data_IF_358262339176
#
_entry.id   IF_358262339176
#
_cell.length_a   1.000
_cell.length_b   1.000
_cell.length_c   1.000
_cell.angle_alpha   90.00
_cell.angle_beta   90.00
_cell.angle_gamma   90.00
#
_symmetry.space_group_name_H-M   'P 1'
#
loop_
_entity.id
_entity.type
_entity.pdbx_description
1 polymer ?
#
# COMPACT_ATOMS: atom_id res chain seq x y z
N UNK A 1 -18.33 18.07 -36.88
CA UNK A 1 -18.82 17.05 -35.86
C UNK A 1 -17.12 16.04 -35.56
N UNK A 2 -16.29 16.26 -34.82
CA UNK A 2 -15.34 15.27 -34.61
C UNK A 2 -16.04 13.82 -34.33
N UNK A 3 -15.90 13.00 -34.31
CA UNK A 3 -16.31 11.71 -34.00
C UNK A 3 -15.84 11.48 -32.88
N UNK A 4 -16.81 11.56 -31.50
CA UNK A 4 -16.49 10.62 -30.47
C UNK A 4 -15.52 9.50 -30.49
N UNK A 5 -14.54 9.51 -29.62
CA UNK A 5 -13.96 8.23 -29.37
C UNK A 5 -14.90 7.59 -28.37
N UNK A 6 -15.87 6.71 -29.16
CA UNK A 6 -16.54 5.93 -28.18
C UNK A 6 -15.97 5.03 -27.35
N UNK A 7 -15.87 5.26 -26.02
CA UNK A 7 -14.75 4.13 -25.04
C UNK A 7 -15.09 2.52 -25.54
N UNK A 8 -13.75 1.92 -26.01
CA UNK A 8 -13.69 0.91 -26.18
C UNK A 8 -13.70 -0.20 -24.82
N UNK A 9 -14.02 0.11 -23.45
CA UNK A 9 -13.85 -0.23 -22.46
C UNK A 9 -15.26 -0.79 -22.74
N UNK A 10 -15.71 -1.98 -21.41
CA UNK A 10 -16.32 -2.78 -20.87
C UNK A 10 -17.24 -1.53 -19.46
N UNK A 11 -18.22 -1.04 -20.09
CA UNK A 11 -19.03 -0.29 -18.30
C UNK A 11 -19.61 -0.99 -17.46
N UNK A 12 -20.23 -2.23 -17.90
CA UNK A 12 -20.74 -3.21 -16.80
C UNK A 12 -19.64 -4.23 -16.78
N UNK A 13 -19.67 -4.09 -14.76
CA UNK A 13 -18.69 -4.43 -14.29
C UNK A 13 -19.02 -5.97 -14.14
N UNK A 14 -17.47 -6.72 -14.41
CA UNK A 14 -17.36 -7.82 -14.51
C UNK A 14 -17.13 -8.36 -15.97
N UNK A 15 -16.19 -9.37 -16.08
CA UNK A 15 -16.16 -10.16 -17.40
C UNK A 15 -16.59 -11.56 -17.56
N UNK A 16 -16.77 -12.61 -16.74
CA UNK A 16 -17.34 -14.02 -16.90
C UNK A 16 -18.99 -13.64 -16.39
N UNK A 17 -19.37 -13.10 -15.64
CA UNK A 17 -20.64 -12.69 -15.81
C UNK A 17 -20.86 -10.94 -15.45
N UNK A 18 -21.12 -10.31 -16.66
CA UNK A 18 -21.50 -9.18 -17.18
C UNK A 18 -22.23 -8.62 -16.58
N UNK A 19 -21.97 -7.57 -15.65
CA UNK A 19 -23.01 -6.36 -14.49
C UNK A 19 -23.35 -7.55 -13.53
N UNK A 20 -22.85 -8.48 -13.00
CA UNK A 20 -23.13 -8.95 -11.83
C UNK A 20 -22.20 -8.95 -10.78
N UNK A 21 -21.13 -8.50 -11.11
CA UNK A 21 -20.18 -8.18 -10.54
C UNK A 21 -20.13 -6.95 -9.61
N UNK A 22 -19.78 -7.07 -7.96
CA UNK A 22 -20.82 -6.51 -7.20
C UNK A 22 -19.97 -6.46 -5.77
N UNK A 23 -19.39 -5.66 -5.11
CA UNK A 23 -19.15 -5.29 -3.73
C UNK A 23 -18.87 -6.95 -3.00
N UNK A 24 -20.72 -7.27 -2.69
CA UNK A 24 -20.91 -8.55 -2.09
C UNK A 24 -20.39 -10.16 -2.83
N UNK A 25 -20.75 -9.81 -4.40
CA UNK A 25 -20.34 -10.89 -5.15
C UNK A 25 -18.42 -11.31 -4.74
N UNK A 26 -17.57 -9.94 -5.19
CA UNK A 26 -16.31 -9.92 -5.21
C UNK A 26 -15.81 -10.64 -4.10
N UNK A 27 -16.58 -10.05 -2.94
CA UNK A 27 -16.55 -9.96 -1.27
C UNK A 27 -16.44 -12.25 -0.81
N UNK A 28 -17.69 -12.11 -1.09
CA UNK A 28 -18.37 -13.78 -1.13
C UNK A 28 -17.56 -14.68 -1.68
N UNK A 29 -16.62 -14.50 -2.67
CA UNK A 29 -15.67 -15.33 -3.81
C UNK A 29 -14.29 -14.64 -3.13
N UNK A 30 -13.82 -13.82 -2.54
CA UNK A 30 -12.78 -13.79 -1.70
C UNK A 30 -12.56 -14.54 -0.49
N UNK A 31 -13.72 -14.36 0.26
CA UNK A 31 -14.10 -14.97 1.47
C UNK A 31 -14.06 -17.03 1.00
N UNK A 32 -14.49 -17.59 -0.05
CA UNK A 32 -14.44 -18.75 -0.47
C UNK A 32 -13.04 -19.30 -1.27
N UNK A 33 -12.38 -18.22 -1.56
CA UNK A 33 -11.26 -18.87 -2.25
C UNK A 33 -10.36 -18.51 -0.89
N UNK A 34 -10.25 -18.11 0.35
CA UNK A 34 -9.76 -17.68 1.87
C UNK A 34 -9.87 -19.50 2.35
N UNK A 35 -11.84 -19.34 2.43
CA UNK A 35 -11.93 -20.67 3.23
C UNK A 35 -11.05 -21.86 3.08
N UNK A 36 -10.99 -22.55 2.04
CA UNK A 36 -9.67 -24.37 2.24
C UNK A 36 -8.73 -23.53 0.59
N UNK A 37 -7.89 -25.06 0.31
CA UNK A 37 -7.00 -25.39 -0.37
C UNK A 37 -7.67 -25.84 -1.36
N UNK A 38 -8.99 -26.54 -1.66
CA UNK A 38 -9.39 -27.84 -2.42
C UNK A 38 -10.75 -27.43 -3.10
N UNK A 39 -11.52 -26.57 -2.40
CA UNK A 39 -12.39 -26.30 -2.77
C UNK A 39 -12.50 -25.71 -4.51
N UNK A 40 -13.40 -26.01 -5.71
CA UNK A 40 -13.27 -25.70 -7.13
C UNK A 40 -13.80 -24.23 -6.96
N UNK A 41 -13.30 -23.42 -8.15
CA UNK A 41 -14.01 -22.11 -8.25
C UNK A 41 -15.77 -21.83 -7.78
N UNK A 42 -16.00 -21.06 -7.67
CA UNK A 42 -17.38 -20.69 -8.15
C UNK A 42 -17.81 -20.43 -9.06
N UNK A 43 -16.87 -20.04 -9.60
CA UNK A 43 -16.86 -19.59 -11.10
C UNK A 43 -16.95 -20.31 -12.61
N UNK A 44 -16.58 -22.05 -11.94
CA UNK A 44 -15.95 -23.05 -12.64
C UNK A 44 -16.72 -23.03 -13.98
N UNK A 45 -18.17 -22.99 -13.94
CA UNK A 45 -19.30 -22.66 -14.96
C UNK A 45 -19.04 -21.78 -15.53
N UNK A 46 -18.33 -20.92 -15.45
CA UNK A 46 -18.28 -19.42 -16.69
C UNK A 46 -16.93 -19.19 -17.15
N UNK A 47 -16.54 -20.49 -17.05
CA UNK A 47 -14.64 -20.49 -17.29
C UNK A 47 -14.67 -21.30 -18.92
N UNK A 48 -15.66 -22.10 -18.86
CA UNK A 48 -15.34 -23.07 -20.13
C UNK A 48 -16.03 -22.17 -21.37
N UNK A 49 -16.85 -20.82 -21.51
CA UNK A 49 -16.91 -20.03 -22.50
C UNK A 49 -15.94 -19.22 -22.93
N UNK A 50 -14.58 -18.85 -21.73
CA UNK A 50 -13.64 -18.57 -22.81
C UNK A 50 -12.85 -19.41 -23.62
N UNK A 51 -12.60 -19.10 -25.13
CA UNK A 51 -12.06 -19.29 -25.82
C UNK A 51 -10.59 -19.35 -25.45
N UNK A 52 -9.39 -19.83 -24.94
CA UNK A 52 -8.10 -19.70 -24.83
C UNK A 52 -7.14 -18.52 -25.05
N UNK A 53 -7.73 -17.66 -26.09
CA UNK A 53 -6.65 -16.74 -27.19
C UNK A 53 -6.75 -15.69 -25.90
N UNK A 54 -7.65 -15.36 -24.25
CA UNK A 54 -7.62 -13.97 -24.24
C UNK A 54 -6.06 -14.02 -22.88
N UNK A 55 -4.88 -15.02 -23.25
CA UNK A 55 -4.45 -15.18 -22.19
C UNK A 55 -3.25 -14.18 -21.93
N UNK A 56 -2.64 -14.09 -23.45
CA UNK A 56 -1.65 -13.40 -24.28
C UNK A 56 -2.25 -12.08 -23.87
N UNK A 57 -2.77 -11.36 -23.56
CA UNK A 57 -3.31 -9.73 -23.53
C UNK A 57 -2.64 -9.13 -22.53
N UNK A 58 -2.22 -8.23 -22.41
CA UNK A 58 -1.90 -7.05 -21.06
C UNK A 58 -2.64 -5.74 -21.30
N UNK A 59 -2.13 -4.61 -20.58
CA UNK A 59 -3.32 -3.54 -20.66
C UNK A 59 -3.40 -2.74 -21.72
N UNK A 60 -4.37 -2.30 -22.08
CA UNK A 60 -4.67 -1.85 -23.28
C UNK A 60 -5.03 -2.39 -24.32
N UNK A 61 -4.60 -3.62 -24.66
CA UNK A 61 -5.21 -4.86 -25.59
C UNK A 61 -6.42 -4.99 -25.71
N UNK A 62 -7.46 -6.11 -24.77
CA UNK A 62 -8.30 -6.50 -24.86
C UNK A 62 -9.11 -6.57 -23.44
N UNK A 63 -10.12 -7.01 -23.39
CA UNK A 63 -10.41 -7.42 -22.03
C UNK A 63 -9.95 -8.40 -21.78
N UNK A 64 -9.94 -8.96 -20.26
CA UNK A 64 -10.40 -7.91 -19.11
C UNK A 64 -9.84 -6.96 -18.54
N UNK A 65 -8.05 -6.83 -19.12
CA UNK A 65 -7.30 -5.76 -19.40
C UNK A 65 -7.25 -4.18 -20.19
N UNK A 66 -8.76 -4.07 -20.72
CA UNK A 66 -8.47 -3.11 -21.31
C UNK A 66 -8.46 -1.72 -21.00
N UNK A 67 -8.62 -1.23 -19.52
CA UNK A 67 -8.83 0.06 -19.14
C UNK A 67 -7.48 0.23 -18.79
N UNK A 68 -6.45 0.85 -19.36
CA UNK A 68 -5.79 1.11 -19.30
C UNK A 68 -5.70 3.03 -19.43
N UNK A 69 -5.45 4.07 -18.17
CA UNK A 69 -5.60 5.45 -18.57
C UNK A 69 -4.25 6.10 -18.72
N UNK A 70 -3.92 6.64 -20.18
CA UNK A 70 -2.63 6.96 -20.47
C UNK A 70 -2.78 8.60 -20.38
N UNK A 71 -4.06 9.34 -20.22
CA UNK A 71 -4.01 10.41 -20.38
C UNK A 71 -5.00 11.44 -19.67
N UNK A 72 -4.70 12.84 -19.28
CA UNK A 72 -6.41 13.44 -18.70
C UNK A 72 -7.62 12.94 -19.43
N UNK A 73 -7.99 13.04 -21.03
CA UNK A 73 -9.08 12.62 -21.56
C UNK A 73 -9.59 11.43 -21.04
N UNK A 74 -8.91 10.08 -20.68
CA UNK A 74 -9.37 9.29 -20.13
C UNK A 74 -9.30 8.77 -18.83
N UNK A 75 -9.20 9.98 -18.19
CA UNK A 75 -9.21 9.77 -16.74
C UNK A 75 -10.48 10.91 -16.68
N UNK A 76 -10.77 11.77 -17.77
CA UNK A 76 -12.47 12.65 -17.57
C UNK A 76 -13.38 11.84 -17.68
N UNK A 77 -12.72 11.17 -18.48
CA UNK A 77 -13.41 10.21 -19.50
C UNK A 77 -14.43 9.07 -18.20
N UNK A 78 -13.27 8.67 -17.51
CA UNK A 78 -13.54 7.39 -16.43
C UNK A 78 -14.36 8.47 -15.33
N UNK A 79 -14.08 9.61 -14.72
CA UNK A 79 -14.63 9.99 -13.90
C UNK A 79 -16.22 10.15 -14.48
N UNK A 80 -16.42 10.52 -15.53
CA UNK A 80 -18.40 10.42 -15.72
C UNK A 80 -18.67 9.28 -16.12
N UNK A 81 -17.65 7.86 -15.76
CA UNK A 81 -18.60 6.66 -15.64
C UNK A 81 -18.21 5.95 -14.17
N UNK A 82 -19.20 6.29 -13.16
CA UNK A 82 -18.84 5.76 -11.87
C UNK A 82 -18.84 4.41 -11.49
N UNK A 83 -19.58 3.41 -12.35
CA UNK A 83 -19.57 2.27 -12.38
C UNK A 83 -18.45 1.67 -13.21
N UNK A 84 -17.43 2.04 -13.67
CA UNK A 84 -16.73 1.24 -14.34
C UNK A 84 -15.36 1.22 -12.94
N UNK A 85 -15.28 2.21 -11.82
CA UNK A 85 -14.26 2.32 -11.36
C UNK A 85 -14.54 1.82 -9.41
N UNK A 86 -16.20 1.99 -9.75
CA UNK A 86 -16.50 1.56 -7.69
C UNK A 86 -16.08 0.43 -7.81
N UNK A 87 -16.34 -0.51 -8.73
CA UNK A 87 -16.88 -1.83 -8.49
C UNK A 87 -14.89 -2.64 -9.06
N UNK A 88 -14.29 -2.11 -9.36
CA UNK A 88 -12.78 -2.38 -9.77
C UNK A 88 -11.66 -1.95 -8.56
N UNK A 89 -10.36 -2.88 -8.49
CA UNK A 89 -9.30 -2.93 -8.61
C UNK A 89 -8.43 -1.46 -9.07
N UNK A 90 -8.20 -0.43 -8.94
CA UNK A 90 -7.37 0.39 -9.12
C UNK A 90 -5.50 0.38 -9.11
N UNK A 91 -5.14 0.36 -10.18
CA UNK A 91 -3.73 -0.24 -9.81
C UNK A 91 -2.73 0.90 -10.77
N UNK A 92 -2.09 1.30 -9.70
CA UNK A 92 -1.31 2.45 -9.79
C UNK A 92 0.84 1.78 -9.87
N UNK A 93 0.62 1.87 -10.95
CA UNK A 93 2.62 1.99 -11.74
C UNK A 93 3.47 3.20 -11.61
N UNK A 94 4.43 2.98 -10.76
CA UNK A 94 5.68 4.20 -10.52
C UNK A 94 6.23 4.06 -11.46
N UNK A 95 6.61 2.80 -12.00
CA UNK A 95 7.57 2.18 -12.94
C UNK A 95 6.89 1.50 -13.99
N UNK A 96 7.98 1.05 -15.38
CA UNK A 96 7.46 0.25 -16.55
C UNK A 96 7.32 -1.05 -15.83
N UNK A 97 8.47 -1.55 -15.06
CA UNK A 97 8.32 -3.07 -14.47
C UNK A 97 8.60 -2.85 -12.81
N UNK A 98 9.15 -3.81 -12.39
CA UNK A 98 9.59 -3.91 -11.08
C UNK A 98 10.67 -4.70 -11.07
N UNK A 99 11.21 -5.06 -12.19
CA UNK A 99 12.60 -5.53 -12.32
C UNK A 99 12.83 -6.54 -13.40
N UNK A 100 13.70 -7.20 -13.28
CA UNK A 100 13.93 -8.28 -14.93
C UNK A 100 14.39 -9.41 -13.42
N UNK A 101 13.59 -10.61 -14.34
CA UNK A 101 13.54 -12.36 -13.89
C UNK A 101 15.12 -12.68 -14.56
N UNK A 102 15.15 -14.06 -14.02
CA UNK A 102 16.12 -14.70 -14.16
C UNK A 102 16.61 -15.00 -15.37
N UNK A 103 15.41 -15.15 -16.18
CA UNK A 103 15.77 -15.33 -17.91
C UNK A 103 15.88 -13.67 -18.75
N UNK A 104 16.06 -12.65 -17.75
CA UNK A 104 16.54 -11.50 -18.38
C UNK A 104 14.81 -10.64 -18.64
N UNK A 105 13.83 -11.39 -18.60
CA UNK A 105 12.51 -10.60 -19.04
C UNK A 105 12.25 -9.54 -17.78
N UNK A 106 11.91 -8.23 -18.49
CA UNK A 106 11.17 -7.21 -17.35
C UNK A 106 9.66 -7.56 -17.10
N UNK A 107 9.34 -7.43 -15.63
CA UNK A 107 8.21 -7.91 -14.92
C UNK A 107 7.33 -6.58 -14.70
N UNK A 108 6.13 -6.70 -15.36
CA UNK A 108 5.53 -5.56 -14.93
C UNK A 108 4.30 -6.22 -14.08
N UNK A 109 3.82 -6.44 -12.58
CA UNK A 109 3.54 -6.94 -11.74
C UNK A 109 2.11 -6.51 -11.34
N UNK A 110 1.76 -5.74 -12.08
CA UNK A 110 0.23 -5.17 -12.22
C UNK A 110 -0.44 -5.80 -12.93
N UNK A 111 -0.11 -6.73 -14.23
CA UNK A 111 -0.88 -7.98 -14.95
C UNK A 111 -0.86 -8.59 -13.93
N UNK A 112 -0.61 -9.29 -12.90
CA UNK A 112 -0.77 -10.22 -12.19
C UNK A 112 -1.71 -10.11 -10.99
N UNK A 113 -2.06 -8.99 -10.52
CA UNK A 113 -2.43 -8.26 -9.42
C UNK A 113 -4.37 -8.35 -10.39
N UNK A 114 -4.40 -7.75 -11.18
CA UNK A 114 -5.21 -8.04 -12.47
C UNK A 114 -6.20 -9.13 -12.87
N UNK A 115 -5.42 -10.32 -13.38
CA UNK A 115 -5.46 -11.53 -13.38
C UNK A 115 -6.04 -12.18 -12.14
N UNK A 116 -5.26 -12.22 -11.51
CA UNK A 116 -5.75 -12.49 -9.93
C UNK A 116 -7.54 -12.14 -9.44
N UNK A 117 -7.23 -11.04 -9.36
CA UNK A 117 -8.94 -10.09 -9.10
C UNK A 117 -9.72 -10.51 -10.29
N UNK A 118 -9.81 -10.69 -11.23
CA UNK A 118 -10.48 -11.31 -12.25
C UNK A 118 -11.05 -13.05 -12.06
N UNK A 119 -9.91 -13.67 -11.92
CA UNK A 119 -9.50 -15.27 -12.35
C UNK A 119 -10.37 -15.40 -10.82
N UNK A 120 -10.02 -14.76 -9.33
CA UNK A 120 -10.80 -15.72 -8.21
C UNK A 120 -11.87 -14.66 -7.92
N UNK A 121 -12.18 -13.44 -8.45
CA UNK A 121 -13.61 -12.84 -7.77
C UNK A 121 -14.27 -11.96 -8.87
N UNK A 122 -14.12 -12.00 -10.26
CA UNK A 122 -14.61 -11.87 -11.38
C UNK A 122 -14.45 -10.17 -11.05
N UNK A 123 -13.34 -9.70 -10.30
CA UNK A 123 -13.13 -8.47 -10.05
C UNK A 123 -12.50 -7.47 -10.96
N UNK A 124 -12.86 -6.47 -12.27
CA UNK A 124 -12.30 -5.99 -13.24
C UNK A 124 -10.90 -4.66 -12.33
N UNK A 125 -10.19 -4.51 -13.31
CA UNK A 125 -8.99 -3.43 -13.11
C UNK A 125 -9.31 -2.48 -13.65
N UNK A 126 -8.40 -1.51 -13.29
CA UNK A 126 -8.10 0.11 -14.00
C UNK A 126 -6.29 0.24 -14.02
N UNK A 127 -5.75 0.56 -14.51
CA UNK A 127 -4.17 0.51 -14.45
C UNK A 127 -3.91 2.51 -14.78
N UNK A 128 -3.30 2.74 -14.11
CA UNK A 128 -3.02 3.92 -14.14
C UNK A 128 -1.04 3.83 -14.24
N UNK A 129 -0.83 3.63 -15.55
CA UNK A 129 0.77 3.42 -15.97
C UNK A 129 2.07 4.79 -15.68
N UNK A 130 1.46 5.73 -14.40
CA UNK A 130 2.19 7.31 -14.53
C UNK A 130 3.13 7.54 -14.46
N UNK A 131 4.18 6.28 -14.98
CA UNK A 131 5.74 6.48 -15.77
C UNK A 131 5.60 6.78 -17.06
N UNK A 132 4.85 6.09 -17.46
CA UNK A 132 3.81 6.60 -19.23
C UNK A 132 3.00 8.10 -19.14
N UNK A 133 2.22 7.97 -18.18
CA UNK A 133 0.88 9.14 -18.39
C UNK A 133 1.32 10.26 -17.47
N UNK A 134 2.45 10.55 -16.77
CA UNK A 134 2.71 11.33 -15.98
C UNK A 134 1.31 11.59 -14.79
N UNK A 135 1.75 12.40 -13.81
CA UNK A 135 0.57 12.62 -13.04
C UNK A 135 -0.08 13.81 -13.56
N UNK A 136 -1.16 12.96 -13.82
CA UNK A 136 -2.52 13.61 -14.27
C UNK A 136 -3.20 15.15 -13.18
N UNK A 137 -4.51 15.50 -13.35
CA UNK A 137 -5.08 15.99 -12.45
C UNK A 137 -5.18 15.27 -11.15
N UNK A 138 -4.28 15.57 -9.76
CA UNK A 138 -4.12 15.11 -8.92
C UNK A 138 -5.26 14.81 -8.36
N UNK A 139 -5.81 15.90 -7.92
CA UNK A 139 -7.67 16.06 -7.29
C UNK A 139 -8.54 14.73 -8.15
N UNK A 140 -8.94 14.76 -9.25
CA UNK A 140 -9.62 13.95 -9.95
C UNK A 140 -8.71 12.18 -9.87
N UNK A 141 -7.65 12.31 -10.51
CA UNK A 141 -6.47 11.28 -9.94
C UNK A 141 -7.26 10.08 -8.39
N UNK A 142 -7.13 11.15 -7.39
CA UNK A 142 -7.43 10.94 -5.70
C UNK A 142 -8.70 11.00 -6.01
N UNK A 143 -9.60 11.33 -6.27
CA UNK A 143 -11.23 10.57 -6.13
C UNK A 143 -11.47 9.73 -7.22
N UNK A 144 -11.33 8.93 -7.72
CA UNK A 144 -10.87 7.84 -8.73
C UNK A 144 -10.46 7.12 -8.17
N UNK A 145 -9.33 7.12 -7.67
CA UNK A 145 -8.77 6.39 -6.94
C UNK A 145 -9.19 5.78 -5.33
N UNK A 146 -9.20 6.66 -4.72
CA UNK A 146 -10.40 6.33 -3.40
C UNK A 146 -11.42 6.13 -3.23
N UNK A 147 -12.28 6.20 -4.56
CA UNK A 147 -13.86 5.65 -4.81
C UNK A 147 -14.18 4.28 -5.46
N UNK A 148 -12.83 3.75 -5.83
CA UNK A 148 -12.91 2.53 -6.38
C UNK A 148 -13.10 1.28 -4.86
N UNK A 149 -12.85 0.49 -5.63
CA UNK A 149 -12.78 -1.06 -4.83
C UNK A 149 -11.63 -0.91 -3.31
N UNK A 150 -10.56 -1.02 -4.31
CA UNK A 150 -9.14 -0.88 -3.93
C UNK A 150 -8.34 -0.09 -4.38
N UNK A 151 -7.37 0.53 -3.88
CA UNK A 151 -6.01 1.04 -4.86
C UNK A 151 -4.54 -0.18 -4.61
N UNK A 152 -3.90 -0.86 -5.19
CA UNK A 152 -3.16 -1.52 -5.17
C UNK A 152 -1.90 -0.38 -5.98
N UNK A 153 -0.88 -0.20 -5.58
CA UNK A 153 0.33 0.77 -5.67
C UNK A 153 1.67 -0.38 -6.01
N UNK A 154 1.91 -0.03 -6.54
CA UNK A 154 3.25 -1.28 -7.32
C UNK A 154 4.25 -0.93 -7.27
N UNK A 155 5.40 -1.93 -7.25
CA UNK A 155 6.73 -1.07 -7.10
C UNK A 155 7.08 -1.19 -8.23
N UNK A 156 8.76 -1.06 -8.35
CA UNK A 156 9.19 -0.04 -9.45
C UNK A 156 10.74 -0.30 -9.37
N UNK A 157 11.57 0.08 -10.49
CA UNK A 157 13.23 -0.02 -10.33
C UNK A 157 13.30 1.06 -9.87
N UNK A 158 12.68 2.31 -9.73
CA UNK A 158 13.29 3.38 -9.17
C UNK A 158 14.05 3.25 -7.72
N UNK A 159 14.75 3.85 -6.87
CA UNK A 159 15.15 4.19 -5.49
C UNK A 159 14.29 5.38 -4.72
N UNK A 160 13.47 5.25 -3.81
CA UNK A 160 13.04 6.91 -3.36
C UNK A 160 14.17 7.53 -2.63
N UNK A 161 15.49 6.70 -2.21
CA UNK A 161 16.13 7.48 -1.95
C UNK A 161 17.22 8.42 -2.58
N UNK A 162 17.01 8.63 -4.03
CA UNK A 162 17.67 9.23 -5.06
C UNK A 162 16.35 9.48 -5.92
N UNK A 163 15.90 10.56 -5.83
CA UNK A 163 15.32 11.29 -6.86
C UNK A 163 15.29 11.67 -8.26
N UNK A 164 16.92 11.34 -8.69
CA UNK A 164 17.14 11.46 -9.76
C UNK A 164 16.80 9.72 -10.14
N UNK A 165 16.84 8.62 -9.33
CA UNK A 165 15.89 7.40 -10.41
C UNK A 165 15.20 7.75 -11.09
N UNK A 166 14.16 8.80 -10.82
CA UNK A 166 12.60 8.83 -11.77
C UNK A 166 12.81 9.85 -12.89
N UNK A 167 13.96 10.05 -13.21
CA UNK A 167 14.44 11.20 -14.69
C UNK A 167 13.79 10.37 -15.49
N UNK A 168 13.89 8.89 -15.90
CA UNK A 168 13.69 8.72 -17.13
C UNK A 168 12.13 8.35 -17.01
N UNK A 169 11.19 8.70 -16.53
CA UNK A 169 9.84 8.14 -15.73
C UNK A 169 8.91 9.48 -16.42
N UNK A 170 7.72 9.42 -16.81
CA UNK A 170 7.06 10.79 -16.98
C UNK A 170 6.21 11.51 -15.39
N UNK A 171 6.67 10.77 -14.58
CA UNK A 171 6.37 11.53 -13.03
C UNK A 171 7.24 11.17 -12.22
N UNK A 172 7.40 12.55 -11.59
CA UNK A 172 8.60 12.24 -10.98
C UNK A 172 8.57 11.72 -9.23
N UNK A 173 9.39 11.69 -8.53
CA UNK A 173 9.55 10.97 -7.00
C UNK A 173 9.01 12.00 -6.21
N UNK A 174 8.76 13.50 -6.24
CA UNK A 174 7.99 14.31 -5.70
C UNK A 174 6.49 13.94 -6.08
N UNK A 175 5.92 13.66 -7.29
CA UNK A 175 4.75 13.95 -7.78
C UNK A 175 4.13 12.22 -7.29
N UNK A 176 4.95 11.28 -7.23
CA UNK A 176 4.83 10.22 -6.06
C UNK A 176 4.24 10.05 -4.99
N UNK A 177 5.39 10.73 -4.40
CA UNK A 177 5.29 11.03 -2.44
C UNK A 177 3.73 12.15 -2.38
N UNK A 178 3.68 12.90 -3.16
CA UNK A 178 2.53 14.20 -3.10
C UNK A 178 1.47 12.66 -2.90
N UNK A 179 0.99 12.17 -4.51
CA UNK A 179 0.22 11.18 -4.18
C UNK A 179 0.12 10.37 -3.09
N UNK A 180 0.66 9.91 -2.96
CA UNK A 180 1.20 8.99 -1.63
C UNK A 180 0.37 9.40 -0.38
N UNK A 181 1.07 10.16 -0.12
CA UNK A 181 0.52 11.29 1.13
C UNK A 181 -1.28 11.75 0.80
N UNK A 182 -1.54 11.54 -0.18
CA UNK A 182 -2.84 11.92 -0.61
C UNK A 182 -3.45 10.76 -0.30
N UNK A 183 -3.38 9.41 -0.66
CA UNK A 183 -3.51 8.05 -0.51
C UNK A 183 -3.91 8.13 1.67
N UNK A 184 -2.76 8.24 1.57
CA UNK A 184 -2.66 8.21 3.08
C UNK A 184 -3.83 8.63 3.98
N UNK A 185 -3.85 9.92 3.64
CA UNK A 185 -4.88 10.72 4.29
C UNK A 185 -5.93 10.31 3.92
N UNK A 186 -6.33 9.82 2.73
CA UNK A 186 -8.04 9.79 2.21
C UNK A 186 -8.47 8.86 2.42
N UNK A 187 -7.70 8.03 3.60
CA UNK A 187 -9.18 6.40 4.45
C UNK A 187 -10.04 7.11 4.75
N UNK A 188 -11.14 6.82 4.81
CA UNK A 188 -12.57 7.19 5.28
C UNK A 188 -13.38 6.03 5.24
N UNK A 189 -14.81 6.68 6.01
CA UNK A 189 -15.67 5.22 5.75
C UNK A 189 -16.29 4.44 4.98
N UNK A 190 -16.01 5.06 3.62
CA UNK A 190 -16.17 4.58 2.73
C UNK A 190 -15.52 4.88 0.97
N UNK A 191 -13.83 5.17 1.42
CA UNK A 191 -12.82 4.89 0.78
C UNK A 191 -12.62 3.47 0.33
N UNK A 192 -11.76 3.50 -0.72
CA UNK A 192 -10.96 2.64 -1.19
C UNK A 192 -9.85 2.25 -0.04
N UNK A 193 -8.93 0.93 0.39
CA UNK A 193 -8.44 1.12 1.09
C UNK A 193 -6.83 1.25 -0.12
N UNK A 194 -5.88 0.81 0.21
CA UNK A 194 -4.43 1.44 -0.16
C UNK A 194 -3.62 -0.06 0.28
N UNK A 195 -3.19 -0.79 -0.73
CA UNK A 195 -2.08 -1.63 -0.62
C UNK A 195 -0.74 -1.39 -1.14
N UNK A 196 0.15 -0.96 -0.88
CA UNK A 196 1.45 -0.39 -1.30
C UNK A 196 2.25 -1.33 -1.26
N UNK A 197 2.93 -1.80 -2.26
CA UNK A 197 3.89 -2.76 -3.05
C UNK A 197 5.41 -2.57 -3.28
N UNK A 198 6.53 -2.88 -2.67
CA UNK A 198 7.72 -2.97 -3.27
C UNK A 198 8.22 -1.58 -2.88
N UNK A 199 8.21 -0.75 -4.46
CA UNK A 199 8.30 0.93 -4.50
C UNK A 199 7.35 1.36 -3.56
N UNK A 200 6.25 1.24 -3.84
CA UNK A 200 4.73 1.71 -3.29
C UNK A 200 5.03 1.77 -1.31
N UNK A 201 5.32 0.59 -0.88
CA UNK A 201 6.00 0.55 0.58
C UNK A 201 6.98 1.26 0.96
N UNK A 202 8.20 1.86 -0.27
CA UNK A 202 8.89 2.96 0.33
C UNK A 202 8.74 3.90 0.18
N UNK A 203 7.46 4.57 -0.51
CA UNK A 203 6.88 5.68 -0.60
C UNK A 203 6.20 5.54 0.24
N UNK A 204 5.48 4.85 0.75
CA UNK A 204 4.74 4.83 1.99
C UNK A 204 5.11 5.28 3.21
N UNK A 205 6.62 4.56 3.64
CA UNK A 205 7.37 5.13 4.72
C UNK A 205 7.67 6.50 4.57
N UNK A 206 8.45 6.62 2.98
CA UNK A 206 8.52 8.27 3.15
C UNK A 206 7.73 8.98 3.73
N UNK A 207 6.38 9.04 3.15
CA UNK A 207 5.05 9.83 2.88
C UNK A 207 4.49 9.61 4.40
N UNK A 208 5.12 8.88 5.37
CA UNK A 208 4.46 8.92 6.77
C UNK A 208 5.42 9.70 7.47
N UNK A 209 7.04 10.02 6.96
CA UNK A 209 8.14 10.89 7.69
C UNK A 209 7.32 12.45 7.07
N UNK A 210 7.02 12.83 6.02
CA UNK A 210 6.35 13.68 5.33
C UNK A 210 5.30 13.99 6.20
N UNK A 211 4.07 13.62 6.28
CA UNK A 211 3.22 13.64 6.95
C UNK A 211 3.77 14.17 8.64
N UNK A 212 4.57 13.70 9.34
CA UNK A 212 4.48 14.14 11.14
C UNK A 212 5.55 15.20 10.52
N UNK A 213 6.30 15.43 9.81
CA UNK A 213 6.50 16.49 9.96
C UNK A 213 5.92 17.60 9.74
N UNK A 214 5.08 17.90 8.62
CA UNK A 214 4.08 18.51 8.43
C UNK A 214 3.06 18.70 9.66
N UNK A 215 2.28 18.09 10.20
CA UNK A 215 1.40 17.78 11.04
C UNK A 215 2.46 18.97 12.22
N UNK A 216 3.76 18.48 12.85
CA UNK A 216 4.01 19.33 13.69
C UNK A 216 4.55 20.62 13.52
N UNK A 217 5.16 20.63 12.64
CA UNK A 217 5.05 22.03 12.02
C UNK A 217 4.29 22.64 12.31
N UNK A 218 2.82 22.53 11.56
CA UNK A 218 1.48 23.53 11.31
C UNK A 218 0.78 23.51 12.67
N UNK A 219 0.88 22.70 13.10
CA UNK A 219 0.70 22.69 14.94
C UNK A 219 1.58 23.25 15.65
N UNK A 220 2.82 23.40 15.57
CA UNK A 220 3.52 24.64 16.22
C UNK A 220 3.75 25.56 15.87
N UNK A 221 3.33 26.29 14.29
CA UNK A 221 2.99 27.68 13.98
C UNK A 221 1.69 28.03 14.97
N UNK A 222 0.63 27.17 14.40
CA UNK A 222 -0.99 28.15 14.23
C UNK A 222 -1.96 27.84 15.92
N UNK A 223 -1.17 26.35 16.17
CA UNK A 223 -2.01 25.96 17.68
C UNK A 223 -2.28 27.25 19.00
N UNK A 224 -1.24 28.59 19.39
CA UNK A 224 -2.15 29.63 19.39
C UNK A 224 -3.08 30.25 19.53
N UNK A 225 -3.05 30.60 18.34
CA UNK A 225 -4.35 31.13 17.47
C UNK A 225 -5.75 30.28 17.42
N UNK A 226 -5.20 28.65 17.49
CA UNK A 226 -6.29 27.98 17.45
C UNK A 226 -7.14 27.74 18.60
N UNK A 227 -6.26 27.41 19.85
CA UNK A 227 -6.82 27.04 20.99
C UNK A 227 -6.23 27.98 21.84
N UNK A 228 -6.95 29.16 21.61
CA UNK A 228 -6.49 30.61 22.43
C UNK A 228 -7.44 30.41 24.17
N UNK A 229 -8.52 29.73 24.06
CA UNK A 229 -9.41 29.44 25.31
C UNK A 229 -9.34 28.21 25.99
N UNK A 230 -8.06 27.35 25.25
CA UNK A 230 -7.40 26.04 25.78
C UNK A 230 -6.46 25.82 26.20
N UNK A 231 -5.54 26.58 26.89
CA UNK A 231 -4.16 26.49 27.27
C UNK A 231 -3.98 24.79 27.91
N UNK A 232 -3.98 24.22 28.26
CA UNK A 232 -4.00 23.27 29.14
C UNK A 232 -3.66 22.00 27.30
N UNK A 233 -4.91 21.72 26.50
CA UNK A 233 -4.80 21.16 25.12
C UNK A 233 -3.87 22.20 24.21
N UNK A 234 -3.80 23.22 24.48
CA UNK A 234 -2.64 24.11 23.77
C UNK A 234 -1.31 23.18 24.32
N UNK A 235 -0.64 23.47 25.11
CA UNK A 235 0.47 23.12 26.11
C UNK A 235 0.75 21.74 25.73
N UNK A 236 -0.29 20.78 25.98
CA UNK A 236 -0.47 19.62 25.74
C UNK A 236 0.01 18.81 24.14
N UNK A 237 -0.20 19.61 23.09
CA UNK A 237 0.15 19.20 21.72
C UNK A 237 1.35 20.53 21.19
N UNK A 238 1.72 21.25 21.93
CA UNK A 238 2.99 21.56 21.89
C UNK A 238 3.93 20.81 22.20
N UNK A 239 3.56 20.18 23.33
CA UNK A 239 4.79 19.63 24.32
C UNK A 239 4.59 18.13 23.41
N UNK A 240 3.74 17.63 22.98
CA UNK A 240 4.22 16.08 21.89
C UNK A 240 4.75 16.76 20.27
N UNK A 241 4.10 17.82 20.18
CA UNK A 241 5.10 17.97 18.80
C UNK A 241 6.88 18.64 18.94
N UNK A 242 6.82 19.18 20.15
CA UNK A 242 8.54 19.79 20.44
C UNK A 242 9.11 18.51 20.62
N UNK A 243 8.17 17.28 21.41
CA UNK A 243 9.19 15.74 21.27
C UNK A 243 9.61 14.84 19.85
N UNK A 244 8.27 15.06 19.35
CA UNK A 244 8.32 14.73 17.75
C UNK A 244 9.59 15.14 16.74
N UNK A 245 9.35 16.52 16.80
CA UNK A 245 10.48 17.09 16.55
C UNK A 245 12.24 16.87 17.09
N UNK A 246 12.10 16.87 18.04
CA UNK A 246 12.96 16.53 19.02
C UNK A 246 14.02 15.11 18.41
N UNK A 247 12.94 14.41 18.93
CA UNK A 247 13.41 13.03 18.28
C UNK A 247 13.71 12.71 17.05
N UNK A 248 12.71 13.18 16.06
CA UNK A 248 12.84 13.09 14.36
C UNK A 248 14.05 13.48 14.07
N UNK A 249 14.69 14.62 14.70
CA UNK A 249 15.93 15.30 14.15
C UNK A 249 16.91 14.47 14.84
N UNK A 250 16.92 13.53 15.82
CA UNK A 250 18.29 13.51 16.61
C UNK A 250 18.32 11.97 16.04
N UNK A 251 17.10 10.76 15.80
CA UNK A 251 17.19 9.41 15.51
C UNK A 251 17.87 9.05 14.55
N UNK A 252 19.20 8.11 14.85
CA UNK A 252 20.10 7.57 14.22
C UNK A 252 19.04 6.29 14.00
N UNK A 253 19.45 6.21 12.03
CA UNK A 253 19.32 4.61 11.87
C UNK A 253 20.30 3.88 11.85
N UNK A 254 20.49 2.54 12.29
CA UNK A 254 22.40 1.81 12.77
C UNK A 254 21.61 0.82 11.70
N UNK A 255 22.82 0.17 10.96
CA UNK A 255 22.62 -1.11 10.10
C UNK A 255 23.75 -2.06 10.17
N UNK A 256 24.16 -2.95 10.61
CA UNK A 256 25.18 -3.16 10.89
C UNK A 256 26.31 -2.95 11.44
N UNK A 257 25.63 -2.38 13.04
CA UNK A 257 26.23 -1.59 13.69
C UNK A 257 27.00 -0.01 13.16
N UNK A 258 26.60 0.14 11.70
CA UNK A 258 27.08 1.61 11.39
C UNK A 258 25.90 2.34 11.24
N UNK A 259 25.77 4.17 11.77
CA UNK A 259 25.01 5.40 11.40
C UNK A 259 25.04 4.98 9.66
N UNK A 260 23.78 4.95 9.29
CA UNK A 260 23.57 5.15 7.88
C UNK A 260 22.49 6.37 7.45
N UNK A 261 21.87 7.01 8.29
CA UNK A 261 21.47 8.09 8.64
C UNK A 261 21.00 8.37 9.84
N UNK A 262 20.98 10.02 10.10
CA UNK A 262 20.49 10.86 11.11
C UNK A 262 19.83 12.05 11.17
N UNK A 263 18.88 11.77 11.73
CA UNK A 263 17.64 12.77 11.64
C UNK A 263 16.40 12.29 10.40
N UNK A 264 15.05 12.76 10.11
CA UNK A 264 14.19 12.58 9.66
C UNK A 264 13.98 13.39 8.33
N UNK A 265 15.25 14.33 8.32
CA UNK A 265 15.54 15.35 6.45
C UNK A 265 16.55 14.79 6.05
N UNK A 266 17.76 13.47 6.92
CA UNK A 266 18.30 12.54 5.66
C UNK A 266 17.33 11.95 4.72
N UNK A 267 18.08 11.97 3.59
CA UNK A 267 17.36 11.14 2.14
C UNK A 267 17.27 9.17 2.45
N UNK A 268 17.97 8.67 3.61
CA UNK A 268 18.13 7.54 3.80
C UNK A 268 17.60 7.33 5.15
N UNK A 269 16.58 8.25 5.67
CA UNK A 269 15.90 7.95 7.18
C UNK A 269 15.21 7.18 7.45
N UNK A 270 13.70 7.13 5.97
CA UNK A 270 12.98 6.18 5.74
C UNK A 270 12.83 4.94 5.05
N UNK A 271 14.44 4.91 3.91
CA UNK A 271 14.49 3.80 3.42
C UNK A 271 16.03 3.75 3.26
N UNK A 272 16.76 2.80 3.41
CA UNK A 272 18.29 2.77 3.53
C UNK A 272 18.53 1.80 1.93
N UNK A 273 19.67 1.24 2.00
CA UNK A 273 20.56 0.15 1.15
C UNK A 273 20.25 -1.02 2.24
N UNK A 274 19.92 -2.55 1.45
CA UNK A 274 19.34 -3.04 2.25
C UNK A 274 20.59 -4.02 2.36
N UNK A 275 21.46 -4.48 3.83
CA UNK A 275 22.50 -5.33 4.09
C UNK A 275 22.55 -6.50 3.34
N UNK A 276 21.84 -6.92 2.52
CA UNK A 276 21.66 -8.12 1.86
C UNK A 276 20.78 -8.36 0.77
N UNK A 277 21.24 -7.72 -0.37
CA UNK A 277 20.23 -7.81 -1.64
C UNK A 277 18.94 -8.79 -1.92
N UNK A 278 18.19 -8.97 -2.07
CA UNK A 278 17.13 -9.82 -1.90
C UNK A 278 16.03 -9.83 -3.14
N UNK A 279 16.87 -10.99 -4.00
CA UNK A 279 16.08 -11.26 -5.30
C UNK A 279 16.04 -12.97 -5.56
N UNK A 280 14.31 -13.15 -5.43
CA UNK A 280 14.61 -14.67 -4.83
C UNK A 280 13.92 -14.72 -3.81
N UNK A 281 13.40 -15.91 -3.34
CA UNK A 281 12.51 -16.40 -2.38
C UNK A 281 13.31 -15.98 -0.86
N UNK A 282 12.11 -15.42 -0.44
CA UNK A 282 12.12 -15.24 1.24
C UNK A 282 11.03 -15.98 2.07
N UNK A 283 11.56 -16.38 3.43
CA UNK A 283 10.52 -16.72 4.37
C UNK A 283 9.64 -15.27 4.97
N UNK A 284 8.73 -15.33 5.31
CA UNK A 284 7.64 -14.43 5.69
C UNK A 284 8.00 -14.88 7.24
N UNK A 285 8.15 -14.18 8.18
CA UNK A 285 8.46 -14.54 9.90
C UNK A 285 7.40 -13.25 10.62
N UNK A 286 6.98 -13.88 11.74
CA UNK A 286 6.38 -12.65 12.65
C UNK A 286 8.00 -11.20 13.06
N UNK A 287 7.56 -10.16 13.16
CA UNK A 287 8.39 -9.41 13.56
C UNK A 287 8.44 -9.35 15.36
N UNK A 288 10.06 -9.80 15.18
CA UNK A 288 10.61 -9.53 16.95
C UNK A 288 11.70 -9.16 17.06
N UNK A 289 11.48 -7.72 17.57
CA UNK A 289 12.97 -7.31 17.82
C UNK A 289 13.49 -7.80 19.21
N UNK A 290 14.56 -8.58 19.13
CA UNK A 290 15.82 -9.50 19.91
C UNK A 290 16.87 -8.79 20.07
N UNK A 291 17.29 -7.47 19.64
CA UNK A 291 18.87 -6.87 19.81
C UNK A 291 18.49 -5.31 20.15
N UNK A 292 19.70 -5.59 21.21
CA UNK A 292 19.72 -3.85 21.62
C UNK A 292 20.38 -2.78 20.84
N UNK A 293 19.20 -1.94 20.55
CA UNK A 293 19.45 -1.05 19.98
C UNK A 293 20.62 0.14 20.78
N UNK A 294 21.92 0.85 19.65
CA UNK A 294 22.48 1.83 20.74
C UNK A 294 21.89 3.26 21.34
N UNK A 295 20.91 3.63 20.47
CA UNK A 295 19.47 4.61 21.33
C UNK A 295 18.95 3.93 22.20
N UNK A 296 18.93 5.13 23.19
CA UNK A 296 17.85 4.25 24.61
C UNK A 296 16.40 5.35 24.03
N UNK A 297 16.20 6.02 23.49
CA UNK A 297 15.04 6.15 23.25
C UNK A 297 14.30 4.92 21.95
N UNK A 298 15.13 4.07 21.28
CA UNK A 298 14.18 3.23 20.53
C UNK A 298 13.41 2.32 21.85
N UNK A 299 13.55 2.24 22.79
CA UNK A 299 12.87 1.02 24.14
C UNK A 299 11.47 1.77 24.23
N UNK A 300 11.36 3.19 23.80
CA UNK A 300 10.12 3.81 24.27
C UNK A 300 9.32 3.18 22.38
N UNK A 301 9.82 3.74 21.32
CA UNK A 301 9.44 3.07 20.38
C UNK A 301 8.92 1.89 20.08
N UNK A 302 9.79 1.13 20.32
CA UNK A 302 9.33 -0.84 20.35
C UNK A 302 8.08 -1.39 21.72
N UNK A 303 8.54 -0.08 22.56
CA UNK A 303 7.02 -0.24 23.34
C UNK A 303 5.64 -0.11 22.83
N UNK A 304 6.18 0.94 22.32
CA UNK A 304 4.69 1.46 21.25
C UNK A 304 4.44 0.78 20.59
N UNK A 305 5.38 0.03 19.63
CA UNK A 305 4.95 -1.22 18.90
C UNK A 305 4.20 -2.35 19.45
N UNK A 306 4.71 -2.85 20.76
CA UNK A 306 4.17 -4.04 21.14
C UNK A 306 2.54 -3.76 21.64
N UNK A 307 2.84 -2.47 22.21
CA UNK A 307 1.03 -1.70 22.39
C UNK A 307 0.09 -1.40 21.22
N UNK A 308 0.49 -1.24 20.13
CA UNK A 308 -0.14 -1.38 18.58
C UNK A 308 -0.50 -2.87 18.07
N UNK A 309 0.40 -3.73 18.47
CA UNK A 309 0.34 -5.00 17.74
C UNK A 309 -0.79 -6.19 18.80
N UNK A 310 -0.69 -5.46 20.19
CA UNK A 310 -1.54 -6.02 20.79
C UNK A 310 -2.89 -5.46 21.34
N UNK A 311 -3.13 -4.15 20.24
CA UNK A 311 -4.72 -3.51 19.54
C UNK A 311 -5.84 -4.36 18.46
N UNK A 312 -5.01 -5.09 17.93
CA UNK A 312 -5.65 -5.31 16.57
C UNK A 312 -5.37 -6.34 16.04
N UNK A 313 -6.25 -7.16 15.12
CA UNK A 313 -6.42 -8.06 15.04
C UNK A 313 -5.42 -8.64 13.67
N UNK A 314 -4.38 -9.64 13.86
CA UNK A 314 -3.16 -9.60 12.78
C UNK A 314 -3.86 -10.48 10.84
N UNK A 315 -3.36 -9.58 10.19
CA UNK A 315 -4.38 -10.01 8.96
C UNK A 315 -3.14 -11.36 8.73
N UNK A 316 -1.98 -10.70 8.52
CA UNK A 316 -0.77 -11.17 7.90
C UNK A 316 -0.08 -11.75 8.75
N UNK A 317 0.22 -11.90 10.24
CA UNK A 317 0.10 -12.46 11.56
C UNK A 317 -0.46 -13.81 11.63
N UNK A 318 -2.02 -13.76 10.80
CA UNK A 318 -2.67 -15.29 11.43
C UNK A 318 -2.18 -15.52 10.22
N UNK A 319 -1.73 -15.47 9.09
CA UNK A 319 -1.62 -15.62 7.50
C UNK A 319 -0.21 -16.46 7.88
N UNK A 320 0.91 -16.00 8.91
CA UNK A 320 2.10 -16.46 8.61
C UNK A 320 1.86 -17.94 9.79
N UNK A 321 1.39 -18.04 11.23
CA UNK A 321 0.42 -18.80 11.97
C UNK A 321 0.34 -20.04 11.38
N UNK A 322 -0.89 -19.83 10.11
CA UNK A 322 -1.67 -20.58 9.52
C UNK A 322 -1.38 -21.36 8.05
N UNK A 323 -0.61 -20.65 7.38
CA UNK A 323 -0.02 -20.98 6.32
C UNK A 323 1.42 -21.82 6.39
N UNK A 324 1.43 -22.82 5.87
CA UNK A 324 2.53 -23.62 5.38
C UNK A 324 3.73 -23.04 4.38
N UNK A 325 5.00 -22.65 5.18
CA UNK A 325 5.56 -22.03 4.31
C UNK A 325 5.33 -20.98 3.40
N UNK A 326 5.40 -19.96 3.64
CA UNK A 326 5.00 -18.43 3.21
C UNK A 326 6.10 -17.97 2.06
N UNK A 327 6.08 -19.03 1.08
CA UNK A 327 7.45 -18.26 0.48
C UNK A 327 6.70 -17.51 -0.93
N UNK A 328 7.38 -15.97 -0.57
CA UNK A 328 7.27 -15.13 -1.09
C UNK A 328 8.32 -14.42 -1.97
N UNK A 329 8.41 -13.64 -2.74
CA UNK A 329 9.48 -12.98 -3.73
C UNK A 329 9.95 -11.63 -3.81
N UNK A 330 10.90 -11.44 -3.65
CA UNK A 330 11.62 -10.00 -3.64
C UNK A 330 12.34 -9.36 -4.94
N UNK A 331 12.27 -8.17 -4.80
CA UNK A 331 12.81 -7.49 -6.15
C UNK A 331 13.88 -5.95 -5.86
N UNK A 332 14.39 -6.27 -4.66
CA UNK A 332 15.42 -4.74 -4.43
C UNK A 332 16.30 -4.88 -3.16
N UNK A 333 16.77 -4.22 -3.24
CA UNK A 333 18.31 -3.69 -2.79
C UNK A 333 18.14 -2.65 -1.94
N UNK A 334 16.67 -2.22 -1.64
CA UNK A 334 16.15 -1.21 -0.66
C UNK A 334 15.60 -1.97 0.36
N UNK A 335 15.68 -1.03 1.51
CA UNK A 335 14.43 -1.29 2.41
C UNK A 335 14.26 -0.28 3.09
N UNK A 336 12.85 -0.56 3.43
CA UNK A 336 11.88 0.50 5.03
C UNK A 336 12.73 0.37 6.46
N UNK A 337 13.41 1.45 6.73
CA UNK A 337 14.26 1.22 7.99
C UNK A 337 12.97 1.13 9.24
N UNK A 338 13.10 0.19 10.33
CA UNK A 338 12.84 -0.07 11.58
C UNK A 338 12.35 1.17 12.15
N UNK A 339 13.39 1.66 12.46
CA UNK A 339 13.65 3.21 13.39
C UNK A 339 12.53 3.92 12.67
N UNK A 340 12.70 4.49 11.36
CA UNK A 340 11.70 4.99 11.13
C UNK A 340 9.90 4.52 11.37
N UNK A 341 9.56 3.59 11.13
CA UNK A 341 8.69 3.25 11.36
C UNK A 341 8.00 3.10 12.93
N UNK A 342 8.92 2.92 13.38
CA UNK A 342 8.96 2.86 15.09
C UNK A 342 8.71 4.14 15.71
N UNK A 343 9.17 5.25 14.91
CA UNK A 343 8.94 6.67 15.21
C UNK A 343 7.92 7.01 14.43
N UNK A 344 7.15 6.50 13.27
CA UNK A 344 6.27 6.99 12.89
C UNK A 344 4.92 6.56 13.66
N UNK A 345 4.79 5.25 13.93
CA UNK A 345 4.01 4.60 14.55
C UNK A 345 3.55 5.33 16.52
N UNK A 346 4.64 5.70 16.94
CA UNK A 346 5.16 6.30 18.12
C UNK A 346 4.44 7.85 18.12
N UNK A 347 4.87 8.61 16.70
CA UNK A 347 4.69 9.87 16.45
C UNK A 347 2.88 9.86 16.59
N UNK A 348 2.39 9.06 15.34
CA UNK A 348 1.04 9.10 15.38
C UNK A 348 0.10 8.85 16.60
N UNK A 349 0.05 7.78 17.63
CA UNK A 349 -0.19 7.59 18.62
C UNK A 349 0.02 8.97 19.65
N UNK A 350 0.91 9.26 19.48
CA UNK A 350 0.99 10.71 20.28
C UNK A 350 0.34 11.89 19.58
N UNK A 351 0.16 11.91 18.96
CA UNK A 351 -0.73 13.06 17.49
C UNK A 351 -1.99 12.86 17.95
N UNK A 352 -2.61 10.97 17.66
CA UNK A 352 -3.74 11.03 17.59
C UNK A 352 -4.59 11.16 19.25
N UNK A 353 -3.96 10.77 20.32
CA UNK A 353 -4.25 10.75 21.84
C UNK A 353 -4.41 12.63 22.12
N UNK A 354 -3.30 13.14 21.52
CA UNK A 354 -3.43 14.84 21.83
C UNK A 354 -4.31 15.42 21.18
N UNK A 355 -4.98 15.20 19.90
CA UNK A 355 -5.89 16.12 19.16
C UNK A 355 -7.02 16.24 19.75
N UNK A 356 -7.51 14.64 20.57
CA UNK A 356 -8.82 14.31 20.89
C UNK A 356 -9.32 15.31 22.02
N UNK A 357 -8.53 15.89 23.06
CA UNK A 357 -9.36 17.03 23.79
C UNK A 357 -9.37 18.30 23.06
N UNK A 358 -8.87 18.72 22.25
CA UNK A 358 -9.10 19.93 21.64
C UNK A 358 -10.21 19.59 20.43
N UNK A 359 -10.67 18.78 19.84
CA UNK A 359 -11.09 18.21 18.89
C UNK A 359 -11.89 18.88 18.13
N UNK A 360 -12.96 19.62 19.15
CA UNK A 360 -13.72 20.70 18.32
C UNK A 360 -13.51 21.69 17.82
N UNK A 361 -12.31 22.79 18.48
CA UNK A 361 -11.77 23.72 17.67
C UNK A 361 -10.77 23.17 16.47
N UNK A 362 -10.40 22.57 16.45
CA UNK A 362 -9.44 21.79 15.46
C UNK A 362 -10.41 21.22 13.99
N UNK A 363 -11.18 20.75 14.31
CA UNK A 363 -12.41 20.38 13.17
C UNK A 363 -12.69 21.01 12.03
N UNK A 364 -12.87 22.59 13.07
CA UNK A 364 -13.79 23.58 12.29
C UNK A 364 -12.26 24.37 11.92
N UNK A 365 -10.70 24.49 11.73
CA UNK A 365 -9.56 24.94 11.55
C UNK A 365 -9.24 24.53 10.52
N UNK A 366 -8.17 25.53 9.92
CA UNK A 366 -7.36 24.89 9.07
C UNK A 366 -6.39 23.79 9.56
N UNK A 367 -6.42 23.18 10.58
CA UNK A 367 -5.95 22.07 11.05
C UNK A 367 -6.82 20.90 11.29
N UNK A 368 -7.83 21.10 10.74
CA UNK A 368 -8.71 20.05 10.56
C UNK A 368 -8.36 18.69 9.43
N UNK A 369 -7.71 18.95 8.64
CA UNK A 369 -6.67 17.58 7.93
C UNK A 369 -6.25 16.69 8.84
N UNK A 370 -5.37 17.07 10.35
CA UNK A 370 -5.15 16.10 11.12
C UNK A 370 -5.91 15.26 11.54
N UNK A 371 -7.33 15.14 11.65
CA UNK A 371 -7.95 14.12 11.46
C UNK A 371 -7.87 13.11 10.77
N UNK A 372 -7.48 13.38 9.63
CA UNK A 372 -7.11 12.16 8.15
C UNK A 372 -6.04 11.38 8.75
N UNK A 373 -4.95 11.86 9.59
CA UNK A 373 -3.91 10.83 10.10
C UNK A 373 -4.30 9.62 10.18
N UNK A 374 -3.24 8.57 9.94
CA UNK A 374 -3.11 7.61 10.93
C UNK A 374 -3.29 7.40 12.24
N UNK A 375 -3.83 6.89 12.53
CA UNK A 375 -3.79 6.58 14.20
C UNK A 375 -2.81 6.11 14.60
N UNK A 376 -2.31 4.90 14.21
CA UNK A 376 -1.26 4.05 13.97
C UNK A 376 -0.10 3.17 13.11
N UNK A 377 0.64 2.80 13.24
CA UNK A 377 1.37 2.04 11.88
C UNK A 377 1.93 1.03 12.90
N UNK A 378 1.97 -0.60 12.48
CA UNK A 378 2.51 -1.68 12.82
C UNK A 378 3.31 -2.59 11.88
N UNK A 379 4.47 -2.87 12.16
CA UNK A 379 5.30 -3.52 11.63
C UNK A 379 4.99 -4.47 11.74
N UNK A 380 4.24 -5.20 10.87
CA UNK A 380 3.48 -6.82 10.84
C UNK A 380 4.91 -8.21 10.73
N UNK A 381 5.52 -7.95 10.03
CA UNK A 381 6.37 -8.95 9.63
C UNK A 381 7.65 -8.86 8.93
N UNK A 382 8.59 -9.86 9.06
CA UNK A 382 10.21 -9.69 8.33
C UNK A 382 10.37 -10.26 7.59
N UNK A 383 11.54 -10.57 6.45
CA UNK A 383 11.75 -11.44 5.97
C UNK A 383 12.97 -12.48 6.63
N UNK A 384 13.17 -13.54 5.95
CA UNK A 384 14.39 -13.91 6.46
C UNK A 384 15.07 -15.09 4.68
N UNK A 385 16.29 -14.59 4.56
CA UNK A 385 16.73 -16.05 3.47
C UNK A 385 17.83 -16.71 4.47
N UNK A 386 17.64 -18.49 3.79
CA UNK A 386 18.75 -18.93 4.62
C UNK A 386 18.88 -18.59 6.01
N UNK A 387 17.85 -18.80 6.89
CA UNK A 387 17.45 -18.52 8.44
C UNK A 387 18.72 -17.43 8.52
N UNK A 388 18.90 -16.80 7.74
CA UNK A 388 19.07 -15.19 8.40
C UNK A 388 17.84 -13.87 7.98
N UNK A 389 18.14 -13.09 9.11
CA UNK A 389 17.29 -11.63 8.61
C UNK A 389 18.02 -11.08 7.59
N UNK A 390 16.66 -10.54 6.72
CA UNK A 390 17.40 -9.69 5.69
C UNK A 390 16.77 -8.63 5.85
N UNK A 391 15.21 -7.94 5.94
CA UNK A 391 14.53 -7.37 6.01
C UNK A 391 14.19 -7.34 7.57
N UNK A 392 14.36 -6.09 8.12
CA UNK A 392 13.12 -6.25 9.47
C UNK A 392 11.62 -5.94 8.86
N UNK A 393 11.44 -4.97 8.76
CA UNK A 393 9.99 -4.42 8.20
C UNK A 393 9.35 -4.67 6.71
N UNK A 394 9.33 -6.12 6.52
CA UNK A 394 8.89 -6.70 5.60
C UNK A 394 7.15 -6.58 5.15
N UNK A 395 6.61 -6.08 6.19
CA UNK A 395 5.24 -5.30 5.80
C UNK A 395 4.69 -4.42 7.08
N UNK A 396 3.84 -3.61 6.46
CA UNK A 396 3.12 -2.55 7.84
C UNK A 396 1.62 -2.59 7.99
N UNK A 397 0.76 -2.15 8.56
CA UNK A 397 -0.19 -1.74 8.70
C UNK A 397 -1.05 -0.75 8.98
N UNK A 398 -1.76 0.18 8.34
CA UNK A 398 -1.62 1.45 8.68
C UNK A 398 -2.86 1.73 8.85
N UNK A 399 -3.46 1.97 10.24
CA UNK A 399 -4.34 2.14 11.00
C UNK A 399 -5.27 3.65 11.47
N UNK A 400 -6.31 3.50 10.99
CA UNK A 400 -6.75 4.68 10.76
C UNK A 400 -8.31 4.43 11.92
N UNK A 401 -8.63 5.13 12.81
CA UNK A 401 -9.03 4.69 14.02
C UNK A 401 -9.80 6.52 14.14
N UNK A 402 -11.16 5.98 13.24
CA UNK A 402 -12.55 7.02 14.09
C UNK A 402 -12.45 7.87 15.26
N UNK A 403 -12.72 9.01 15.24
CA UNK A 403 -12.40 9.60 16.47
C UNK A 403 -14.17 9.80 16.87
N UNK A 404 -14.77 9.40 16.46
CA UNK A 404 -16.41 9.42 16.42
C UNK A 404 -16.83 7.78 16.77
N UNK A 405 -17.03 7.12 15.67
CA UNK A 405 -17.44 5.86 15.83
C UNK A 405 -15.98 4.86 16.64
N UNK A 406 -15.17 4.99 16.74
CA UNK A 406 -13.84 4.25 17.20
C UNK A 406 -13.65 2.75 16.35
N UNK A 407 -14.24 2.72 14.70
CA UNK A 407 -13.99 1.78 13.98
C UNK A 407 -12.72 2.05 13.44
N UNK A 408 -12.01 1.25 13.65
CA UNK A 408 -10.55 0.68 12.63
C UNK A 408 -10.83 0.83 11.28
N UNK A 409 -10.06 1.33 10.80
CA UNK A 409 -9.89 0.88 9.05
C UNK A 409 -8.49 0.69 8.68
N UNK A 410 -7.81 0.14 7.97
CA UNK A 410 -6.63 -0.54 7.35
C UNK A 410 -6.32 -0.05 6.27
N UNK A 411 -5.13 -0.10 5.69
CA UNK A 411 -4.69 -0.03 4.53
C UNK A 411 -3.16 -0.86 4.97
N UNK A 412 -2.50 -1.42 3.90
CA UNK A 412 -1.50 -2.13 3.81
C UNK A 412 -0.32 -2.09 3.17
N UNK A 413 1.00 -2.42 3.63
CA UNK A 413 2.26 -2.02 3.09
C UNK A 413 2.84 -3.32 2.78
N UNK A 414 3.64 -3.95 1.68
CA UNK A 414 4.67 -4.87 1.42
C UNK A 414 5.95 -4.89 1.10
N UNK A 415 6.84 -5.04 1.44
CA UNK A 415 8.02 -5.21 0.87
C UNK A 415 8.37 -5.98 -0.67
N UNK A 416 7.77 -6.88 -0.21
CA UNK A 416 7.45 -8.18 -0.92
C UNK A 416 6.24 -8.05 -2.04
N UNK A 417 6.54 -8.72 -3.03
CA UNK A 417 5.32 -9.27 -4.20
C UNK A 417 4.59 -10.45 -3.98
N UNK A 418 3.45 -10.37 -3.64
CA UNK A 418 2.26 -11.67 -3.50
C UNK A 418 1.65 -11.95 -4.52
N UNK A 419 1.69 -11.00 -5.57
CA UNK A 419 0.68 -11.19 -6.89
C UNK A 419 2.06 -12.27 -7.50
N UNK A 420 3.58 -12.25 -7.07
CA UNK A 420 4.51 -13.14 -8.30
C UNK A 420 4.64 -14.42 -7.75
N UNK A 421 4.90 -15.32 -8.70
CA UNK A 421 5.54 -17.07 -8.58
C UNK A 421 6.94 -16.96 -8.37
N UNK A 422 7.04 -18.05 -8.28
CA UNK A 422 8.49 -18.22 -8.04
C UNK A 422 9.47 -18.21 -9.27
N UNK A 423 8.72 -18.16 -10.69
CA UNK A 423 9.18 -17.70 -12.06
C UNK A 423 9.24 -16.23 -12.02
N UNK A 424 8.99 -15.49 -11.06
CA UNK A 424 9.25 -14.14 -10.97
C UNK A 424 8.46 -13.91 -12.78
N UNK A 425 7.30 -14.04 -13.19
CA UNK A 425 7.25 -13.95 -14.28
C UNK A 425 5.21 -13.28 -14.49
N UNK A 426 5.05 -12.11 -15.51
CA UNK A 426 3.86 -11.60 -15.59
C UNK A 426 3.19 -13.35 -16.30
N UNK A 427 1.71 -13.24 -15.74
CA UNK A 427 0.90 -14.19 -16.25
C UNK A 427 0.35 -14.02 -17.85
N UNK A 428 0.82 -13.41 -18.46
CA UNK A 428 0.68 -13.04 -19.83
C UNK A 428 2.16 -14.06 -20.83
N UNK A 429 3.27 -14.26 -19.97
CA UNK A 429 4.21 -14.20 -20.43
C UNK A 429 4.77 -16.25 -19.74
N UNK A 430 4.09 -15.98 -18.60
CA UNK A 430 3.92 -17.70 -18.12
C UNK A 430 2.54 -18.68 -18.33
N UNK A 431 1.21 -17.61 -18.51
CA UNK A 431 0.51 -18.38 -18.78
C UNK A 431 -0.52 -18.03 -17.39
N UNK A 432 -1.64 -17.90 -17.59
CA UNK A 432 -2.64 -18.01 -16.08
C UNK A 432 -2.64 -19.47 -15.65
N UNK A 433 -2.64 -19.48 -13.95
CA UNK A 433 -2.64 -20.58 -13.42
C UNK A 433 -3.17 -21.58 -13.39
N UNK A 434 -3.98 -22.48 -13.24
CA UNK A 434 -5.07 -23.21 -12.78
C UNK A 434 -5.48 -22.91 -11.63
N UNK A 435 -6.79 -23.00 -11.60
CA UNK A 435 -7.66 -22.13 -10.09
C UNK A 435 -6.90 -23.39 -8.97
N UNK A 436 -6.96 -24.35 -9.39
CA UNK A 436 -6.19 -25.18 -8.32
C UNK A 436 -4.80 -25.18 -7.68
N UNK A 437 -4.00 -24.12 -8.78
CA UNK A 437 -2.34 -24.00 -8.19
C UNK A 437 -2.36 -22.70 -7.65
N UNK A 438 -3.22 -21.74 -7.65
CA UNK A 438 -3.52 -20.56 -7.34
C UNK A 438 -3.96 -20.56 -5.34
N UNK A 439 -4.63 -21.69 -5.62
CA UNK A 439 -5.58 -22.28 -3.82
C UNK A 439 -4.38 -22.59 -3.02
N UNK A 440 -3.12 -23.02 -3.96
CA UNK A 440 -2.14 -23.55 -3.32
C UNK A 440 -1.01 -22.79 -2.95
N UNK A 441 -1.17 -21.90 -3.88
CA UNK A 441 0.40 -20.78 -3.64
C UNK A 441 -0.16 -19.58 -2.37
N UNK A 442 1.18 -19.97 -1.46
CA UNK A 442 0.57 -18.89 -0.31
C UNK A 442 0.54 -16.96 -0.04
N UNK A 443 1.81 -17.02 -0.79
CA UNK A 443 1.39 -15.36 -1.93
C UNK A 443 0.38 -14.81 -2.26
N UNK A 444 -0.47 -15.89 -3.38
CA UNK A 444 -1.57 -15.90 -3.92
C UNK A 444 -2.67 -15.33 -2.88
N UNK A 445 -2.39 -16.39 -2.28
CA UNK A 445 -3.94 -16.47 -0.84
C UNK A 445 -3.32 -15.15 0.33
N UNK A 446 -2.19 -14.84 0.60
CA UNK A 446 -1.85 -13.43 1.49
C UNK A 446 -2.21 -12.52 1.12
N UNK A 447 -2.23 -12.28 -0.35
CA UNK A 447 -2.47 -10.93 -1.45
C UNK A 447 -4.12 -11.09 -1.55
N UNK A 448 -4.89 -11.95 -1.14
CA UNK A 448 -6.53 -12.16 -1.31
C UNK A 448 -7.00 -11.79 -0.06
N UNK A 449 -6.26 -12.49 1.11
CA UNK A 449 -6.71 -12.01 2.86
C UNK A 449 -6.24 -10.15 2.92
N UNK A 450 -5.16 -10.14 2.24
CA UNK A 450 -4.95 -8.53 2.43
C UNK A 450 -6.18 -7.90 1.67
N UNK A 451 -6.46 -8.19 0.38
CA UNK A 451 -7.80 -7.33 -0.35
C UNK A 451 -9.50 -7.80 0.43
N UNK A 452 -9.15 -8.94 1.16
CA UNK A 452 -10.51 -9.17 1.76
C UNK A 452 -10.98 -8.68 3.14
N UNK A 453 -9.72 -8.53 3.69
CA UNK A 453 -10.03 -8.00 4.98
C UNK A 453 -9.84 -6.55 4.62
N UNK A 454 -9.20 -5.85 3.87
CA UNK A 454 -8.81 -4.71 4.07
C UNK A 454 -10.48 -4.14 3.23
N UNK A 455 -11.36 -4.87 2.73
CA UNK A 455 -13.28 -4.33 2.08
C UNK A 455 -13.61 -4.37 3.50
N UNK A 456 -13.63 -5.40 4.41
CA UNK A 456 -14.12 -5.76 5.67
C UNK A 456 -14.42 -4.43 6.43
N UNK A 457 -13.24 -3.66 6.56
CA UNK A 457 -13.42 -2.49 7.43
C UNK A 457 -13.60 -0.81 6.65
#
# INVERSE_FOLDING_TARGET
>A
MKMDKAMSWRVLPGFYRPGKSSFKSIQALFSEFLRDRHSPSLLQAHYDNDTSDSINYGWGDSAPLEKEITCQEDLDTLINTPFAFNQSICIVEPADHVGFNTIGEPVRASINVAWLAQRIADCDSIVFPLWKSGLMDRKKLAHVLTSSLAVVFEGGHPTVRDSKSFDNTNCSHADLLDLSEELILSRRLRSAPSIFICLGHQLAAQAHIRLIKKATHEILETIDDILINQPNSRNALKQVCNRIQALGTKLRIVKDDKIVAKGWDHPEFAVGINEVPEAGHCEIIHYEKSSSHPDPELAELITTQAITAEEYDGVIEESISHEKDLNIVMFHTDEVNEEAILFANWAYRNLYQSLLPARNQLVISELSWLFNLPSSIEILCSTTAEGRLCTEVAATCINYRDYDTRQTRRSFTCQFHPELRDDLREFKKSGIPAFDNLKKDDGIRLLIRILHDSLME
#
